data_IF_390740972620
#
_entry.id   IF_390740972620
#
_cell.length_a   1.000
_cell.length_b   1.000
_cell.length_c   1.000
_cell.angle_alpha   90.00
_cell.angle_beta   90.00
_cell.angle_gamma   90.00
#
_symmetry.space_group_name_H-M   'P 1'
#
loop_
_entity.id
_entity.type
_entity.pdbx_description
1 polymer ?
#
# COMPACT_ATOMS: atom_id res chain seq x y z
N UNK A 1 5.26 -52.04 18.37
CA UNK A 1 3.72 -51.67 18.07
C UNK A 1 3.94 -50.47 19.29
N UNK A 2 4.09 -49.80 20.47
CA UNK A 2 4.20 -48.53 21.20
C UNK A 2 4.34 -47.76 20.64
N UNK A 3 5.64 -47.59 19.97
CA UNK A 3 6.24 -46.05 18.89
C UNK A 3 5.26 -45.74 17.93
N UNK A 4 5.18 -46.66 17.00
CA UNK A 4 4.43 -46.59 15.79
C UNK A 4 2.91 -45.72 15.90
N UNK A 5 2.23 -46.45 17.43
CA UNK A 5 1.18 -45.20 17.74
C UNK A 5 0.98 -44.05 18.18
N UNK A 6 2.46 -44.09 18.58
CA UNK A 6 3.08 -42.43 18.79
C UNK A 6 3.61 -41.34 17.72
N UNK A 7 4.26 -41.93 16.89
CA UNK A 7 4.52 -41.62 15.46
C UNK A 7 3.17 -40.90 14.85
N UNK A 8 1.86 -41.60 14.63
CA UNK A 8 0.60 -41.52 14.06
C UNK A 8 -0.13 -40.32 14.73
N UNK A 9 0.03 -40.59 16.43
CA UNK A 9 -0.46 -39.12 17.10
C UNK A 9 0.29 -38.10 16.59
N UNK A 10 1.49 -37.94 16.64
CA UNK A 10 2.03 -36.87 15.93
C UNK A 10 2.25 -36.56 14.74
N UNK A 11 2.18 -36.99 13.90
CA UNK A 11 1.69 -36.48 12.63
C UNK A 11 0.66 -36.09 12.48
N UNK A 12 -0.66 -36.61 13.03
CA UNK A 12 -1.95 -36.27 13.35
C UNK A 12 -2.28 -35.13 13.68
N UNK A 13 -1.76 -34.44 14.77
CA UNK A 13 -1.70 -34.21 15.31
C UNK A 13 -1.02 -32.64 14.85
N UNK A 14 0.33 -32.50 14.49
CA UNK A 14 1.14 -31.68 13.16
C UNK A 14 -0.02 -31.27 12.08
N UNK A 15 -0.55 -32.16 11.28
CA UNK A 15 -2.11 -32.02 10.45
C UNK A 15 -3.06 -31.46 10.89
N UNK A 16 -3.82 -31.87 11.96
CA UNK A 16 -4.73 -31.18 12.44
C UNK A 16 -4.56 -29.71 12.65
N UNK A 17 -2.67 -29.40 13.16
CA UNK A 17 -2.62 -28.29 13.66
C UNK A 17 -2.37 -27.31 12.08
N UNK A 18 -1.65 -27.32 11.63
CA UNK A 18 -1.40 -26.73 10.23
C UNK A 18 -2.52 -26.72 9.44
N UNK A 19 -3.30 -27.82 9.46
CA UNK A 19 -5.30 -27.49 8.60
C UNK A 19 -5.87 -26.72 9.39
N UNK A 20 -5.97 -26.76 10.48
CA UNK A 20 -6.51 -25.62 11.28
C UNK A 20 -6.15 -24.21 11.33
N UNK A 21 -4.69 -23.69 11.27
CA UNK A 21 -4.02 -22.64 11.04
C UNK A 21 -4.22 -22.14 9.99
N UNK A 22 -4.41 -23.09 8.99
CA UNK A 22 -5.05 -22.39 7.32
C UNK A 22 -6.46 -21.94 7.29
N UNK A 23 -7.32 -22.94 7.55
CA UNK A 23 -8.20 -22.42 8.08
C UNK A 23 -8.52 -21.58 8.69
N UNK A 24 -8.28 -21.36 9.22
CA UNK A 24 -8.29 -20.02 10.01
C UNK A 24 -7.80 -18.68 9.89
N UNK A 25 -7.17 -18.75 8.58
CA UNK A 25 -6.75 -17.48 8.22
C UNK A 25 -7.60 -16.96 7.19
N UNK A 26 -8.14 -17.99 6.38
CA UNK A 26 -9.13 -18.24 5.40
C UNK A 26 -10.44 -17.16 5.97
N UNK A 27 -11.03 -17.71 6.99
CA UNK A 27 -11.55 -17.09 7.65
C UNK A 27 -11.83 -16.00 8.35
N UNK A 28 -10.60 -15.33 8.55
CA UNK A 28 -10.26 -13.78 9.16
C UNK A 28 -10.01 -12.89 8.49
N UNK A 29 -9.48 -13.15 7.20
CA UNK A 29 -9.46 -12.70 5.75
C UNK A 29 -10.95 -12.37 5.39
N UNK A 30 -12.21 -13.32 5.35
CA UNK A 30 -13.54 -13.26 4.94
C UNK A 30 -14.10 -12.02 5.85
N UNK A 31 -14.27 -12.52 7.05
CA UNK A 31 -14.87 -11.78 8.32
C UNK A 31 -14.24 -10.67 7.75
N UNK A 32 -13.01 -9.91 7.78
CA UNK A 32 -12.74 -8.54 7.45
C UNK A 32 -13.45 -7.99 6.17
N UNK A 33 -13.53 -8.58 5.03
CA UNK A 33 -13.94 -8.07 4.00
C UNK A 33 -15.28 -7.83 4.20
N UNK A 34 -16.16 -8.98 4.80
CA UNK A 34 -17.23 -8.81 4.87
C UNK A 34 -17.89 -7.39 5.99
N UNK A 35 -16.69 -7.04 7.02
CA UNK A 35 -17.01 -5.95 7.86
C UNK A 35 -16.91 -4.98 6.74
N UNK A 36 -15.54 -4.62 5.87
CA UNK A 36 -15.58 -3.37 5.15
C UNK A 36 -16.86 -3.13 3.93
N UNK A 37 -17.02 -4.62 3.45
CA UNK A 37 -18.39 -3.83 2.83
C UNK A 37 -19.56 -3.84 3.67
N UNK A 38 -19.92 -4.07 5.05
CA UNK A 38 -20.79 -3.76 5.44
C UNK A 38 -20.73 -1.95 5.97
N UNK A 39 -19.31 -1.30 5.95
CA UNK A 39 -18.95 -0.03 5.60
C UNK A 39 -19.61 0.96 4.99
N UNK A 40 -19.93 0.29 4.18
CA UNK A 40 -20.31 1.43 2.55
C UNK A 40 -21.53 1.51 2.25
N UNK A 41 -21.37 3.12 2.51
CA UNK A 41 -22.84 3.68 2.05
C UNK A 41 -23.45 3.90 0.75
N UNK A 42 -24.41 4.37 1.04
CA UNK A 42 -25.04 4.62 -0.01
C UNK A 42 -24.78 5.23 -1.36
N UNK A 43 -23.18 6.30 -0.84
CA UNK A 43 -22.58 6.28 -2.41
C UNK A 43 -21.61 5.85 -2.31
N UNK A 44 -21.59 4.57 -2.11
CA UNK A 44 -20.73 3.57 -2.60
C UNK A 44 -19.28 3.74 -1.59
N UNK A 45 -18.79 4.80 -0.72
CA UNK A 45 -18.29 5.00 -0.15
C UNK A 45 -17.54 4.22 1.27
N UNK A 46 -16.32 3.68 1.57
CA UNK A 46 -16.51 2.74 2.87
C UNK A 46 -16.17 4.25 3.79
N UNK A 47 -17.16 3.81 4.90
CA UNK A 47 -17.02 4.96 6.17
C UNK A 47 -16.35 3.98 7.01
N UNK A 48 -16.07 5.02 8.21
CA UNK A 48 -15.73 4.71 9.57
C UNK A 48 -13.98 4.50 9.49
N UNK A 49 -13.43 5.12 9.71
CA UNK A 49 -11.82 4.99 9.39
C UNK A 49 -11.07 6.46 8.93
N UNK A 50 -9.92 6.58 9.60
CA UNK A 50 -9.06 7.37 9.10
C UNK A 50 -8.51 7.68 7.90
N UNK A 51 -7.80 8.57 7.42
CA UNK A 51 -6.82 8.96 6.30
C UNK A 51 -7.13 8.12 5.10
N UNK A 52 -8.07 7.95 3.75
CA UNK A 52 -8.60 7.33 3.20
C UNK A 52 -9.37 5.91 3.12
N UNK A 53 -9.77 5.89 4.35
CA UNK A 53 -10.52 4.63 4.20
C UNK A 53 -11.23 4.07 2.90
N UNK A 54 -11.45 3.94 1.96
CA UNK A 54 -11.83 3.98 0.84
C UNK A 54 -11.07 3.47 0.06
N UNK A 55 -9.85 3.91 -0.24
CA UNK A 55 -8.80 3.64 -0.94
C UNK A 55 -7.41 2.52 -0.67
N UNK A 56 -8.11 2.46 0.87
CA UNK A 56 -7.06 1.42 1.37
C UNK A 56 -7.78 -0.06 1.04
N UNK A 57 -9.17 0.18 1.44
CA UNK A 57 -10.15 -1.11 1.07
C UNK A 57 -10.24 -1.62 -0.10
N UNK A 58 -10.02 -0.39 -1.15
CA UNK A 58 -9.98 -1.15 -2.73
C UNK A 58 -8.42 -2.08 -2.70
N UNK A 59 -7.56 -1.67 -2.77
CA UNK A 59 -6.48 -2.03 -2.11
C UNK A 59 -7.09 -3.49 -1.84
N UNK A 60 -7.21 -3.82 0.11
CA UNK A 60 -7.09 -4.90 0.48
C UNK A 60 -8.36 -5.93 -0.21
N UNK A 61 -9.25 -5.67 -0.92
CA UNK A 61 -10.34 -5.96 -1.72
C UNK A 61 -9.59 -6.33 -2.77
N UNK A 62 -8.88 -6.15 -3.68
CA UNK A 62 -7.85 -6.22 -4.84
C UNK A 62 -6.27 -7.02 -4.28
N UNK A 63 -5.96 -7.08 -3.14
CA UNK A 63 -5.43 -8.25 -2.75
C UNK A 63 -5.53 -9.45 -2.89
N UNK A 64 -6.96 -9.61 -2.09
CA UNK A 64 -8.13 -10.78 -1.89
C UNK A 64 -8.84 -11.29 -2.97
N UNK A 65 -8.49 -10.10 -4.27
CA UNK A 65 -9.43 -10.99 -5.23
C UNK A 65 -10.40 -10.61 -5.91
N UNK A 66 -11.33 -9.23 -4.87
CA UNK A 66 -12.52 -8.97 -4.75
C UNK A 66 -12.45 -7.86 -5.76
N UNK A 67 -12.74 -7.85 -7.38
CA UNK A 67 -13.33 -6.44 -7.78
C UNK A 67 -14.29 -5.55 -7.27
N UNK A 68 -13.54 -4.59 -6.99
CA UNK A 68 -14.08 -3.25 -6.51
C UNK A 68 -15.69 -3.25 -7.39
N UNK A 69 -15.79 -3.14 -8.12
CA UNK A 69 -16.71 -2.85 -9.21
C UNK A 69 -18.19 -3.46 -8.35
N UNK A 70 -17.49 -4.92 -7.77
CA UNK A 70 -18.85 -5.45 -7.58
C UNK A 70 -19.18 -4.87 -5.90
N UNK A 71 -18.89 -4.51 -5.65
CA UNK A 71 -18.91 -3.97 -3.75
C UNK A 71 -19.78 -2.80 -4.24
N UNK A 72 -20.99 -2.94 -3.78
CA UNK A 72 -21.80 -2.11 -3.96
C UNK A 72 -22.91 -1.88 -3.13
N UNK A 73 -23.52 -0.48 -2.81
CA UNK A 73 -24.55 -0.57 -1.60
C UNK A 73 -25.72 0.74 -1.67
N UNK A 74 -27.00 -0.05 -2.30
CA UNK A 74 -26.99 -1.27 -2.99
C UNK A 74 -27.39 -1.33 -4.54
N UNK A 75 -26.59 0.30 -5.27
CA UNK A 75 -26.74 0.45 -6.86
C UNK A 75 -24.88 1.11 -7.06
N UNK A 76 -24.61 1.77 -6.45
CA UNK A 76 -23.34 2.22 -6.36
C UNK A 76 -22.15 1.52 -5.73
N UNK A 77 -21.08 1.46 -6.15
CA UNK A 77 -20.20 0.76 -6.68
C UNK A 77 -19.00 1.32 -5.71
N UNK A 78 -18.22 0.60 -4.93
CA UNK A 78 -16.42 1.29 -4.68
C UNK A 78 -15.99 1.89 -5.85
N UNK A 79 -15.86 1.44 -6.88
CA UNK A 79 -15.33 1.69 -7.95
C UNK A 79 -16.31 3.16 -8.45
N UNK A 80 -17.66 3.23 -8.60
CA UNK A 80 -18.04 4.26 -8.95
C UNK A 80 -18.02 5.64 -8.10
N UNK A 81 -17.28 4.81 -6.59
CA UNK A 81 -17.38 6.37 -5.81
C UNK A 81 -15.92 6.58 -5.80
N UNK A 82 -14.96 5.84 -6.02
CA UNK A 82 -13.38 6.00 -6.57
C UNK A 82 -13.19 6.84 -7.62
N UNK A 83 -13.96 6.48 -8.82
CA UNK A 83 -14.09 7.07 -10.03
C UNK A 83 -14.26 9.18 -10.03
N UNK A 84 -15.75 8.96 -9.02
CA UNK A 84 -16.13 10.37 -8.39
C UNK A 84 -15.31 11.11 -7.44
N UNK A 85 -14.40 10.70 -6.38
CA UNK A 85 -13.75 11.21 -5.11
C UNK A 85 -12.60 11.36 -5.89
N UNK A 86 -12.16 12.84 -6.47
CA UNK A 86 -11.25 13.48 -6.58
C UNK A 86 -10.61 13.88 -5.37
N UNK A 87 -9.37 14.07 -5.05
CA UNK A 87 -8.73 15.26 -4.17
C UNK A 87 -9.25 16.52 -4.31
N UNK A 88 -9.51 16.93 -3.17
CA UNK A 88 -10.34 18.88 -3.41
C UNK A 88 -8.66 19.78 -2.60
N UNK A 89 -8.86 20.84 -3.46
CA UNK A 89 -7.67 21.58 -3.24
C UNK A 89 -7.94 22.59 -2.21
N UNK A 90 -7.24 22.95 -2.01
CA UNK A 90 -5.92 22.80 -1.25
C UNK A 90 -5.64 21.17 -0.62
N UNK A 91 -4.92 20.05 -1.72
CA UNK A 91 -4.64 18.92 -1.03
C UNK A 91 -3.59 18.77 -1.02
N UNK A 92 -3.25 17.68 0.08
CA UNK A 92 -1.45 17.18 0.68
C UNK A 92 -1.28 15.91 -0.65
N UNK A 93 -0.10 15.76 -0.79
CA UNK A 93 0.63 14.58 -1.96
C UNK A 93 0.22 13.69 -1.28
N UNK A 94 -0.25 12.96 -0.16
CA UNK A 94 -0.93 12.12 0.49
C UNK A 94 -2.11 11.43 0.08
N UNK A 95 -3.26 12.97 -0.12
CA UNK A 95 -4.24 12.37 -0.95
C UNK A 95 -4.06 11.57 -2.29
N UNK A 96 -2.80 12.36 -3.17
CA UNK A 96 -2.41 11.32 -4.80
C UNK A 96 -1.98 10.26 -4.54
N UNK A 97 -1.09 10.06 -3.37
CA UNK A 97 -0.51 9.21 -3.31
C UNK A 97 -1.09 7.55 -3.04
N UNK A 98 -2.11 7.58 -2.38
CA UNK A 98 -2.89 6.30 -1.53
C UNK A 98 -3.71 6.17 -2.79
N UNK A 99 -3.95 7.38 -3.42
CA UNK A 99 -4.87 7.46 -4.66
C UNK A 99 -4.19 6.25 -6.08
N UNK A 100 -2.86 6.96 -6.19
CA UNK A 100 -2.46 6.28 -6.99
C UNK A 100 -2.41 5.10 -6.92
N UNK A 101 -1.77 4.47 -5.99
CA UNK A 101 -1.38 3.34 -5.22
C UNK A 101 -2.88 2.14 -5.50
N UNK A 102 -4.35 3.20 -4.75
CA UNK A 102 -5.02 2.49 -4.96
C UNK A 102 -5.89 1.99 -6.73
N UNK A 103 -5.91 3.21 -7.56
CA UNK A 103 -6.18 2.96 -9.04
C UNK A 103 -5.39 1.62 -9.24
N UNK A 104 -3.61 1.88 -9.28
CA UNK A 104 -3.06 0.52 -9.68
C UNK A 104 -3.28 -0.47 -9.70
N UNK A 105 -3.69 -1.08 -8.13
CA UNK A 105 -3.96 -2.17 -7.14
C UNK A 105 -5.18 -2.75 -8.48
N UNK A 106 -5.92 -1.77 -8.43
CA UNK A 106 -7.68 -2.40 -8.44
C UNK A 106 -7.47 -2.44 -10.32
N UNK A 107 -6.45 -2.10 -11.36
CA UNK A 107 -6.10 -2.28 -12.69
C UNK A 107 -6.81 -1.06 -13.31
N UNK A 108 -6.69 0.03 -12.41
CA UNK A 108 -6.96 1.45 -13.41
C UNK A 108 -5.96 2.40 -14.17
N UNK A 109 -5.76 3.34 -15.16
CA UNK A 109 -4.60 3.87 -15.45
C UNK A 109 -4.19 5.12 -14.25
N UNK A 110 -3.35 5.45 -13.61
CA UNK A 110 -2.84 6.64 -12.91
C UNK A 110 -2.97 7.85 -13.54
N UNK A 111 -2.74 7.58 -15.39
CA UNK A 111 -2.14 8.54 -15.98
C UNK A 111 -3.41 9.27 -16.91
N UNK A 112 -4.28 8.56 -17.06
CA UNK A 112 -5.77 8.62 -17.29
C UNK A 112 -6.54 8.15 -16.39
N UNK A 113 -6.99 8.42 -15.35
CA UNK A 113 -8.43 8.43 -14.61
C UNK A 113 -9.31 8.99 -14.75
N UNK A 114 -10.37 9.00 -15.50
CA UNK A 114 -11.60 9.50 -15.78
C UNK A 114 -11.16 11.09 -16.32
N UNK A 115 -9.92 11.24 -17.11
CA UNK A 115 -9.77 12.66 -17.61
C UNK A 115 -8.23 13.20 -16.84
N UNK A 116 -8.00 12.78 -15.93
CA UNK A 116 -7.10 13.12 -14.23
C UNK A 116 -6.04 12.62 -14.49
N UNK A 117 -4.99 13.05 -14.81
CA UNK A 117 -3.56 11.97 -14.46
C UNK A 117 -3.35 12.39 -13.00
N UNK A 118 -3.08 10.80 -12.39
CA UNK A 118 -2.79 11.69 -11.18
C UNK A 118 -0.67 11.48 -11.03
N UNK A 119 -0.50 10.92 -11.11
CA UNK A 119 1.04 10.62 -11.24
C UNK A 119 1.18 12.20 -11.89
N UNK A 120 1.73 13.23 -12.66
CA UNK A 120 1.54 14.55 -12.71
C UNK A 120 0.80 15.24 -11.91
N UNK A 121 0.02 15.30 -11.14
CA UNK A 121 0.02 15.54 -10.21
C UNK A 121 0.46 15.23 -8.92
N UNK A 122 0.91 13.92 -8.65
CA UNK A 122 1.61 13.56 -7.21
C UNK A 122 3.17 15.20 -7.37
N UNK A 123 3.31 14.70 -8.91
CA UNK A 123 4.88 14.76 -9.38
C UNK A 123 4.74 16.53 -8.94
N UNK A 124 4.02 17.41 -9.11
CA UNK A 124 4.06 18.40 -8.83
C UNK A 124 4.22 19.26 -7.48
N UNK A 125 4.55 18.34 -6.81
CA UNK A 125 4.46 18.25 -5.43
C UNK A 125 5.92 18.48 -5.04
N UNK A 126 6.68 17.94 -5.64
CA UNK A 126 8.21 17.16 -5.59
C UNK A 126 9.03 19.08 -6.17
N UNK A 127 10.11 19.00 -4.93
CA UNK A 127 10.70 20.33 -4.73
C UNK A 127 11.77 19.47 -3.56
N UNK A 128 13.02 19.94 -4.22
CA UNK A 128 14.60 19.98 -3.20
C UNK A 128 14.88 18.62 -2.96
N UNK A 129 14.14 17.55 -3.75
CA UNK A 129 14.26 16.02 -4.13
C UNK A 129 13.63 14.96 -3.02
N UNK A 130 12.02 15.86 -2.35
CA UNK A 130 11.14 15.17 -1.65
C UNK A 130 10.11 15.44 -1.91
N UNK A 131 8.82 14.94 -1.81
CA UNK A 131 7.64 14.96 -2.01
C UNK A 131 7.30 15.51 -0.95
N UNK A 132 5.77 16.29 -1.23
CA UNK A 132 5.38 17.45 -0.42
C UNK A 132 5.68 18.54 0.69
N UNK A 133 5.77 18.14 2.42
CA UNK A 133 6.08 18.94 3.02
C UNK A 133 6.89 18.92 3.74
N UNK A 134 8.36 19.41 3.78
CA UNK A 134 9.85 19.46 4.19
C UNK A 134 9.82 18.82 4.95
N UNK A 135 8.38 18.55 6.33
CA UNK A 135 9.03 18.02 7.23
C UNK A 135 8.56 17.26 8.09
N UNK A 136 7.14 16.57 6.69
CA UNK A 136 7.04 15.19 6.94
C UNK A 136 8.00 14.29 5.92
N UNK A 137 8.40 13.12 6.64
CA UNK A 137 8.84 12.12 5.87
C UNK A 137 8.04 11.34 4.95
N UNK A 138 6.20 10.80 5.69
CA UNK A 138 5.39 10.45 5.38
C UNK A 138 5.24 10.21 4.07
N UNK A 139 4.62 11.51 3.06
CA UNK A 139 4.78 11.78 2.03
C UNK A 139 5.64 11.42 1.08
N UNK A 140 7.24 11.52 1.69
CA UNK A 140 7.84 10.94 0.48
C UNK A 140 7.97 9.28 0.68
N UNK A 141 7.88 8.61 1.82
CA UNK A 141 7.52 7.04 1.34
C UNK A 141 6.54 6.24 0.75
N UNK A 142 5.21 7.38 0.69
CA UNK A 142 3.65 6.81 0.07
C UNK A 142 4.40 7.26 -1.00
N UNK A 143 4.80 8.44 -1.23
CA UNK A 143 5.23 9.07 -2.75
C UNK A 143 6.15 8.51 -3.48
N UNK A 144 7.18 7.73 -2.71
CA UNK A 144 8.06 6.97 -3.88
C UNK A 144 7.06 5.60 -4.03
N UNK A 145 6.61 4.99 -3.20
CA UNK A 145 5.58 3.94 -3.25
C UNK A 145 4.96 4.11 -4.42
N UNK A 146 4.18 5.27 -4.25
CA UNK A 146 2.75 5.99 -5.79
C UNK A 146 3.89 5.89 -6.93
N UNK A 147 4.63 6.58 -6.74
CA UNK A 147 5.62 7.02 -7.87
C UNK A 147 6.12 5.03 -8.52
N UNK A 148 6.79 4.25 -8.08
CA UNK A 148 7.12 3.16 -8.25
C UNK A 148 5.82 2.07 -8.80
N UNK A 149 4.58 2.40 -7.99
CA UNK A 149 3.44 1.74 -8.27
C UNK A 149 2.82 2.30 -9.78
N UNK A 150 3.40 3.73 -9.94
CA UNK A 150 3.02 4.15 -11.56
C UNK A 150 3.96 3.37 -12.65
N UNK A 151 4.79 3.08 -12.46
CA UNK A 151 5.37 2.24 -13.04
C UNK A 151 6.41 2.93 -14.23
N UNK A 152 6.66 3.06 -16.03
CA UNK A 152 7.65 3.83 -16.48
C UNK A 152 6.73 4.99 -17.06
N UNK A 153 5.39 5.45 -16.34
CA UNK A 153 5.59 6.50 -16.82
C UNK A 153 5.31 8.02 -15.70
N UNK A 154 6.15 7.32 -14.32
CA UNK A 154 6.56 8.10 -13.30
C UNK A 154 8.15 8.60 -13.70
N UNK A 155 8.48 9.95 -13.58
CA UNK A 155 10.20 10.41 -13.59
C UNK A 155 11.06 9.15 -12.47
N UNK A 156 11.94 9.11 -13.56
CA UNK A 156 13.19 8.14 -13.05
C UNK A 156 13.88 9.17 -12.06
N UNK A 157 13.98 10.06 -12.43
CA UNK A 157 14.73 11.34 -11.43
C UNK A 157 13.90 11.45 -10.46
N UNK A 158 12.94 11.77 -10.17
CA UNK A 158 12.02 11.80 -8.89
C UNK A 158 12.03 11.03 -7.81
N UNK A 159 11.89 9.76 -8.43
CA UNK A 159 11.56 8.33 -7.69
C UNK A 159 13.31 8.46 -7.30
N UNK A 160 14.36 8.19 -7.96
CA UNK A 160 16.07 7.93 -7.39
C UNK A 160 16.43 9.83 -6.55
N UNK A 161 15.85 10.63 -6.60
CA UNK A 161 16.10 11.70 -5.65
C UNK A 161 15.49 11.88 -4.18
N UNK A 162 13.90 11.27 -4.39
CA UNK A 162 13.59 10.54 -3.23
C UNK A 162 13.92 9.47 -2.21
N UNK A 163 14.30 8.36 -3.08
CA UNK A 163 15.29 7.45 -3.22
C UNK A 163 16.27 8.05 -2.00
N UNK A 164 16.98 8.68 -2.68
CA UNK A 164 18.39 9.13 -1.64
C UNK A 164 18.02 9.84 -0.60
N UNK A 165 16.89 10.87 -0.33
CA UNK A 165 16.85 11.98 0.46
C UNK A 165 16.24 10.85 1.98
N UNK A 166 15.47 10.14 1.22
CA UNK A 166 14.76 9.07 2.52
C UNK A 166 15.91 8.29 3.50
N UNK A 167 16.94 7.64 2.06
CA UNK A 167 18.39 7.36 3.12
C UNK A 167 19.25 8.02 3.73
N UNK A 168 19.09 9.76 3.52
CA UNK A 168 19.61 10.73 4.25
C UNK A 168 18.70 11.13 5.10
N UNK A 169 18.19 10.44 5.39
CA UNK A 169 16.76 11.17 6.14
C UNK A 169 16.42 9.75 7.73
N UNK A 170 17.57 8.62 7.40
CA UNK A 170 17.22 7.51 8.17
C UNK A 170 17.76 7.81 9.17
N UNK A 171 17.58 7.26 10.93
CA UNK A 171 18.09 7.38 12.00
C UNK A 171 19.67 7.07 11.84
N UNK A 172 20.81 7.90 12.02
CA UNK A 172 22.19 7.00 12.28
C UNK A 172 22.23 6.38 13.31
N UNK A 173 21.31 6.71 14.67
CA UNK A 173 21.87 5.76 15.96
C UNK A 173 21.26 4.11 15.74
N UNK A 174 19.21 4.64 15.54
CA UNK A 174 18.50 3.31 15.54
C UNK A 174 18.32 2.50 14.27
N UNK A 175 18.47 3.09 13.39
CA UNK A 175 18.44 2.97 11.70
C UNK A 175 16.58 2.66 11.45
N UNK A 176 16.11 3.48 12.35
CA UNK A 176 14.58 3.43 12.27
C UNK A 176 14.30 4.97 11.18
N UNK A 177 13.03 5.05 11.28
CA UNK A 177 12.13 5.96 10.37
C UNK A 177 11.24 6.58 10.83
N UNK A 178 11.56 7.97 11.13
CA UNK A 178 9.92 8.44 12.03
C UNK A 178 9.02 9.53 10.17
N UNK A 179 8.03 9.23 11.36
CA UNK A 179 6.80 10.54 10.48
C UNK A 179 6.89 11.51 10.18
N UNK A 180 8.57 12.47 11.06
CA UNK A 180 8.58 14.05 10.66
C UNK A 180 10.19 13.42 10.46
N UNK A 181 10.41 14.89 9.48
CA UNK A 181 12.25 14.52 9.63
C UNK A 181 13.38 14.96 10.24
N UNK A 182 14.52 14.22 10.52
CA UNK A 182 15.38 13.96 11.50
C UNK A 182 15.37 15.69 12.26
N UNK A 183 15.18 16.90 11.41
CA UNK A 183 15.29 18.44 11.72
C UNK A 183 14.29 18.86 12.49
N UNK A 184 13.04 18.28 11.83
CA UNK A 184 12.08 18.99 12.02
C UNK A 184 11.25 18.54 13.59
N UNK A 185 10.36 19.44 14.38
CA UNK A 185 9.23 19.20 15.71
C UNK A 185 9.27 18.08 15.18
N UNK A 186 8.40 17.43 16.85
CA UNK A 186 8.11 15.86 16.58
C UNK A 186 8.70 14.61 16.23
N UNK A 187 9.77 14.95 15.72
CA UNK A 187 10.92 13.88 15.73
C UNK A 187 11.24 12.69 16.41
N UNK A 188 10.64 11.22 16.11
CA UNK A 188 11.10 10.02 17.04
C UNK A 188 10.76 8.98 15.92
N UNK A 189 11.41 8.21 15.63
CA UNK A 189 11.27 6.70 14.90
C UNK A 189 10.46 5.86 15.57
N UNK A 190 9.68 5.09 14.85
CA UNK A 190 8.62 4.46 14.78
C UNK A 190 8.50 3.28 14.29
N UNK A 191 7.86 2.08 14.93
CA UNK A 191 7.63 1.02 13.71
C UNK A 191 6.94 1.20 12.70
N UNK A 192 5.54 1.85 12.84
CA UNK A 192 4.66 1.62 11.59
C UNK A 192 5.43 2.61 10.29
N UNK A 193 6.35 3.71 10.50
CA UNK A 193 6.94 4.81 9.57
C UNK A 193 8.25 3.53 9.34
N UNK A 194 8.56 2.65 10.15
CA UNK A 194 9.83 2.34 9.71
C UNK A 194 9.52 1.36 8.72
N UNK A 195 8.44 0.41 9.10
CA UNK A 195 8.32 -0.23 8.15
C UNK A 195 7.41 -0.11 7.39
N UNK A 196 6.93 1.54 6.91
CA UNK A 196 6.41 1.82 5.74
C UNK A 196 7.76 2.56 4.80
N UNK A 197 9.58 2.98 5.28
CA UNK A 197 10.27 2.87 4.67
C UNK A 197 10.82 1.83 4.43
N UNK A 198 10.62 0.36 4.90
CA UNK A 198 10.91 -0.33 4.48
C UNK A 198 10.94 -1.43 3.23
N UNK A 199 9.09 -0.89 3.26
CA UNK A 199 8.39 -1.38 1.76
C UNK A 199 9.15 -0.37 0.86
N UNK A 200 8.93 0.94 0.68
CA UNK A 200 9.62 1.71 -0.16
C UNK A 200 11.25 1.49 -0.50
N UNK A 201 12.08 1.39 0.07
CA UNK A 201 13.41 0.93 0.08
C UNK A 201 13.64 -0.16 -0.91
N UNK A 202 12.90 -1.43 -0.08
CA UNK A 202 12.57 -3.09 -0.62
C UNK A 202 11.83 -2.24 -2.43
N UNK A 203 10.83 -2.05 -2.25
CA UNK A 203 10.29 -1.47 -3.58
C UNK A 203 11.67 -0.45 -4.92
N UNK A 204 12.07 0.04 -4.23
CA UNK A 204 12.99 1.02 -4.95
C UNK A 204 14.14 -0.01 -5.31
N UNK A 205 14.52 -1.05 -4.77
CA UNK A 205 15.73 -1.67 -5.15
C UNK A 205 15.07 -3.08 -6.11
N UNK A 206 13.91 -3.56 -5.76
CA UNK A 206 13.36 -4.20 -7.20
C UNK A 206 13.26 -3.62 -8.28
N UNK A 207 12.83 -2.13 -8.50
CA UNK A 207 12.90 -1.49 -9.18
C UNK A 207 13.94 -0.89 -9.91
N UNK A 208 15.32 -1.16 -9.64
CA UNK A 208 16.47 -1.04 -10.09
C UNK A 208 17.26 0.23 -10.00
N UNK A 209 16.54 1.07 -8.87
CA UNK A 209 16.84 2.18 -8.25
C UNK A 209 18.35 1.93 -7.36
N UNK A 210 19.18 2.72 -7.74
CA UNK A 210 20.32 2.49 -6.80
C UNK A 210 20.71 3.77 -5.90
N UNK A 211 21.59 3.34 -4.44
CA UNK A 211 21.93 3.76 -3.73
C UNK A 211 23.39 3.20 -3.11
N UNK A 212 24.61 3.68 -2.83
CA UNK A 212 26.21 3.01 -2.19
C UNK A 212 25.56 2.33 -1.02
N UNK A 213 24.50 2.79 -0.33
CA UNK A 213 23.97 2.53 1.00
C UNK A 213 22.63 1.93 0.98
N UNK A 214 21.68 1.71 -0.12
CA UNK A 214 21.00 1.10 0.03
C UNK A 214 20.72 0.13 0.56
N UNK A 215 21.22 -1.28 0.65
CA UNK A 215 21.42 -2.65 1.30
C UNK A 215 21.43 -2.74 2.75
N UNK A 216 22.58 -1.38 3.25
CA UNK A 216 22.67 -0.97 4.38
C UNK A 216 21.15 -0.52 5.44
N UNK A 217 21.00 0.51 4.52
CA UNK A 217 19.89 1.06 4.79
C UNK A 217 18.77 -0.11 5.12
N UNK A 218 18.14 -0.69 4.32
CA UNK A 218 17.36 -1.89 4.65
C UNK A 218 17.60 -2.45 5.47
N UNK A 219 18.89 -2.97 6.18
CA UNK A 219 19.60 -4.12 6.88
C UNK A 219 19.11 -3.41 8.45
N UNK A 220 19.59 -1.65 8.70
CA UNK A 220 19.69 -1.27 9.80
C UNK A 220 17.41 -0.96 10.12
N UNK A 221 17.15 -0.97 8.87
CA UNK A 221 16.11 -0.44 9.30
C UNK A 221 14.75 -1.46 9.60
N UNK A 222 15.90 -3.00 9.22
CA UNK A 222 14.84 -4.14 9.43
C UNK A 222 15.39 -4.80 10.97
N UNK A 223 16.98 -4.45 11.40
CA UNK A 223 17.54 -4.55 12.53
C UNK A 223 16.52 -3.32 13.79
N UNK A 224 16.19 -2.32 13.70
CA UNK A 224 15.22 -1.30 14.20
C UNK A 224 13.82 -2.32 14.21
N UNK A 225 13.60 -3.18 13.67
CA UNK A 225 11.96 -3.67 13.63
C UNK A 225 12.42 -4.96 14.60
N UNK A 226 13.47 -5.87 14.79
CA UNK A 226 13.70 -7.19 15.18
C UNK A 226 13.79 -6.84 16.79
N UNK A 227 14.52 -5.54 17.02
CA UNK A 227 14.82 -5.05 18.68
C UNK A 227 13.45 -4.45 19.16
N UNK A 228 12.46 -3.60 18.37
CA UNK A 228 11.43 -3.48 19.04
C UNK A 228 10.06 -4.30 19.19
N UNK A 229 10.11 -5.48 18.34
CA UNK A 229 8.91 -6.30 19.27
C UNK A 229 9.01 -6.36 20.44
N UNK A 230 7.41 -6.18 20.47
CA UNK A 230 6.56 -5.78 22.04
C UNK A 230 6.60 -7.48 22.64
N UNK A 231 6.37 -7.79 24.43
CA UNK A 231 6.69 -8.92 24.13
C UNK A 231 5.57 -10.44 24.41
N UNK A 232 4.36 -9.64 23.67
CA UNK A 232 3.41 -10.24 22.98
C UNK A 232 3.21 -10.38 21.49
N UNK A 233 4.25 -9.89 20.85
CA UNK A 233 4.53 -10.26 19.42
C UNK A 233 3.95 -9.10 18.34
N UNK A 234 3.30 -8.20 19.19
CA UNK A 234 2.77 -7.12 18.49
C UNK A 234 4.09 -5.90 18.34
N UNK A 235 3.46 -4.87 17.61
CA UNK A 235 4.11 -3.62 17.74
C UNK A 235 3.19 -2.08 18.15
N UNK A 236 3.50 -1.26 18.44
CA UNK A 236 3.01 -0.16 18.98
C UNK A 236 3.91 0.86 19.34
N UNK A 237 3.01 1.84 20.45
CA UNK A 237 3.94 3.02 21.19
C UNK A 237 4.29 2.63 22.00
N UNK A 238 5.55 3.14 23.65
CA UNK A 238 5.61 2.60 24.85
C UNK A 238 5.31 1.38 24.93
N UNK A 239 5.76 0.43 24.16
CA UNK A 239 5.65 -1.20 24.67
C UNK A 239 4.05 -1.77 24.94
N UNK A 240 3.24 -0.60 24.29
CA UNK A 240 1.76 -1.40 23.93
C UNK A 240 1.55 -1.73 22.26
N UNK A 241 1.08 -2.58 22.17
CA UNK A 241 1.15 -3.07 20.85
C UNK A 241 -0.73 -2.86 20.12
N UNK A 242 -0.64 -2.45 18.70
CA UNK A 242 -1.51 -1.84 18.06
C UNK A 242 -1.68 -2.45 16.66
N UNK A 243 -2.85 -2.56 16.14
CA UNK A 243 -3.42 -3.03 15.29
C UNK A 243 -2.80 -2.15 13.93
N UNK A 244 -2.23 -1.19 13.58
CA UNK A 244 -1.92 -0.32 12.54
C UNK A 244 -0.52 -0.61 12.42
N UNK A 245 -0.14 0.03 13.80
CA UNK A 245 1.51 -0.39 13.82
C UNK A 245 2.01 -1.80 13.12
N UNK A 246 1.15 -2.48 14.20
CA UNK A 246 1.28 -4.23 13.66
C UNK A 246 1.23 -4.77 12.21
N UNK A 247 0.23 -4.11 11.58
CA UNK A 247 0.06 -4.28 10.50
C UNK A 247 1.30 -4.00 9.39
N UNK A 248 1.66 -2.95 9.60
CA UNK A 248 2.15 -2.04 8.88
C UNK A 248 3.86 -2.87 8.72
N UNK A 249 4.37 -3.00 9.94
CA UNK A 249 5.65 -4.16 10.32
C UNK A 249 5.16 -5.37 9.45
N UNK A 250 4.05 -6.23 9.67
CA UNK A 250 3.92 -7.11 8.76
C UNK A 250 3.60 -7.29 7.51
N UNK A 251 3.60 -6.09 6.74
CA UNK A 251 3.54 -6.12 5.16
C UNK A 251 5.25 -5.50 4.97
N UNK A 252 6.07 -4.63 5.80
CA UNK A 252 7.55 -5.09 5.82
C UNK A 252 8.12 -6.07 6.09
N UNK A 253 8.04 -7.27 6.98
CA UNK A 253 8.04 -8.67 7.07
C UNK A 253 8.04 -9.14 5.46
N UNK A 254 6.40 -9.15 5.36
CA UNK A 254 6.22 -9.66 3.83
C UNK A 254 7.37 -9.05 2.44
N UNK A 255 7.77 -7.79 2.14
CA UNK A 255 8.68 -7.98 0.83
C UNK A 255 10.02 -8.16 1.82
N UNK A 256 10.67 -8.49 2.90
CA UNK A 256 11.58 -9.02 3.07
C UNK A 256 12.25 -10.27 3.25
N UNK A 257 10.87 -11.24 2.60
CA UNK A 257 10.70 -12.35 2.66
C UNK A 257 10.74 -13.03 3.63
N UNK A 258 10.77 -12.59 5.17
CA UNK A 258 10.39 -13.00 6.43
C UNK A 258 9.60 -14.16 6.80
N UNK A 259 8.53 -14.41 6.21
CA UNK A 259 7.53 -15.06 6.18
C UNK A 259 6.94 -16.13 7.13
N UNK A 260 8.32 -17.22 6.86
CA UNK A 260 8.78 -17.96 7.64
C UNK A 260 9.31 -17.76 9.17
N UNK A 261 9.70 -16.64 9.44
CA UNK A 261 10.32 -16.45 10.74
C UNK A 261 9.48 -16.30 11.39
N UNK A 262 9.98 -16.96 13.27
CA UNK A 262 9.69 -16.70 14.04
C UNK A 262 9.04 -15.22 14.78
N UNK A 263 9.59 -14.49 14.74
CA UNK A 263 8.82 -12.73 14.39
C UNK A 263 7.82 -12.65 13.61
N UNK A 264 7.49 -12.35 12.57
CA UNK A 264 7.13 -12.76 11.51
C UNK A 264 5.25 -13.53 12.29
N UNK A 265 6.12 -14.48 12.52
CA UNK A 265 4.69 -15.81 13.02
C UNK A 265 3.98 -15.30 13.96
N UNK A 266 4.64 -14.52 14.91
CA UNK A 266 4.60 -13.66 16.16
C UNK A 266 3.69 -12.79 15.87
N UNK A 267 3.90 -11.84 14.77
CA UNK A 267 3.43 -10.69 14.61
C UNK A 267 2.16 -10.71 13.96
N UNK A 268 1.85 -11.95 13.57
CA UNK A 268 0.75 -12.15 12.61
C UNK A 268 -0.22 -13.07 13.37
N UNK A 269 0.19 -13.55 14.26
CA UNK A 269 -1.13 -14.32 15.25
C UNK A 269 -1.61 -13.20 16.51
N UNK A 270 -0.75 -12.13 16.78
CA UNK A 270 -0.99 -11.39 17.85
C UNK A 270 -1.98 -10.00 16.99
N UNK A 271 -1.88 -10.40 15.42
CA UNK A 271 -2.57 -9.67 14.49
C UNK A 271 -3.80 -9.71 14.78
N UNK A 272 -4.38 -11.30 13.73
CA UNK A 272 -4.91 -12.10 13.69
C UNK A 272 -5.76 -11.98 15.14
N UNK A 273 -5.43 -11.89 16.78
CA UNK A 273 -5.85 -11.81 17.38
C UNK A 273 -6.92 -10.64 18.16
N UNK A 274 -6.72 -9.28 17.24
CA UNK A 274 -6.77 -8.26 17.43
C UNK A 274 -8.35 -8.00 16.40
N UNK A 275 -8.85 -9.09 15.60
CA UNK A 275 -9.94 -9.25 15.01
C UNK A 275 -11.00 -9.22 15.80
N UNK A 276 -12.01 -8.15 15.52
CA UNK A 276 -13.70 -8.40 16.84
C UNK A 276 -14.23 -9.52 16.09
N UNK A 277 -14.78 -10.28 17.09
CA UNK A 277 -15.69 -11.49 17.08
C UNK A 277 -16.58 -11.32 16.67
N UNK A 278 -17.68 -9.68 16.91
CA UNK A 278 -19.19 -9.43 16.69
C UNK A 278 -19.44 -8.89 15.35
N UNK A 279 -17.94 -8.32 14.60
CA UNK A 279 -18.72 -7.80 13.23
C UNK A 279 -17.14 -8.20 12.26
N UNK A 280 -16.27 -8.91 12.79
CA UNK A 280 -14.91 -9.35 11.74
C UNK A 280 -14.04 -8.31 11.29
N UNK A 281 -14.69 -6.80 11.77
CA UNK A 281 -13.42 -5.56 11.51
C UNK A 281 -12.10 -5.28 12.84
N UNK A 282 -10.69 -5.06 12.45
CA UNK A 282 -9.51 -4.89 13.23
C UNK A 282 -9.73 -4.36 14.12
N UNK A 283 -9.61 -4.17 15.30
CA UNK A 283 -9.79 -3.08 16.53
C UNK A 283 -8.67 -2.23 16.32
N UNK A 284 -9.08 -0.16 16.06
CA UNK A 284 -8.14 0.69 16.86
C UNK A 284 -8.37 1.68 17.73
N UNK A 285 -7.84 2.12 18.37
CA UNK A 285 -8.65 3.55 19.01
C UNK A 285 -9.16 4.05 18.51
N UNK A 286 -10.47 4.10 18.92
CA UNK A 286 -11.51 5.77 18.46
C UNK A 286 -11.00 6.89 20.33
N UNK A 287 -10.10 8.13 19.78
CA UNK A 287 -9.89 8.73 20.97
C UNK A 287 -11.35 9.86 21.15
N UNK A 288 -12.47 9.94 20.04
CA UNK A 288 -13.56 9.82 20.32
C UNK A 288 -14.73 9.10 21.53
N UNK A 289 -14.44 7.95 21.26
CA UNK A 289 -14.91 7.65 22.29
C UNK A 289 -14.56 6.97 23.53
N UNK A 290 -13.17 7.19 23.49
CA UNK A 290 -11.85 6.76 24.32
C UNK A 290 -11.90 5.17 24.73
N UNK A 291 -12.18 4.38 23.26
CA UNK A 291 -12.16 2.71 23.68
C UNK A 291 -11.96 1.79 21.92
N UNK A 292 -11.36 1.14 21.89
CA UNK A 292 -10.93 -0.23 21.06
C UNK A 292 -11.93 0.13 20.00
N UNK A 293 -12.33 0.15 18.78
CA UNK A 293 -13.52 0.03 18.17
C UNK A 293 -13.24 -0.49 16.64
N UNK A 294 -13.87 -1.38 15.94
CA UNK A 294 -13.61 -1.72 14.56
C UNK A 294 -13.14 -0.96 13.66
N UNK A 295 -12.36 -0.53 12.62
CA UNK A 295 -11.71 0.51 12.04
C UNK A 295 -11.79 0.28 10.07
N UNK A 296 -12.50 0.59 9.11
CA UNK A 296 -12.16 0.18 8.12
C UNK A 296 -10.53 0.79 7.47
N UNK A 297 -9.81 1.52 8.25
CA UNK A 297 -8.40 1.68 8.02
C UNK A 297 -7.71 0.04 8.23
N UNK A 298 -7.94 0.17 9.66
CA UNK A 298 -7.12 -0.65 9.57
C UNK A 298 -7.41 -2.23 9.34
N UNK A 299 -8.78 -2.32 9.15
CA UNK A 299 -8.76 -3.49 9.09
C UNK A 299 -8.52 -3.73 7.23
N UNK A 300 -8.86 -3.21 6.76
CA UNK A 300 -7.70 -2.98 5.30
C UNK A 300 -6.49 -3.00 5.33
N UNK A 301 -5.75 -2.46 6.15
CA UNK A 301 -4.14 -2.93 6.35
C UNK A 301 -3.91 -3.92 7.12
N UNK A 302 -4.37 -4.08 7.76
CA UNK A 302 -4.49 -5.47 8.37
C UNK A 302 -4.36 -6.76 7.26
N UNK A 303 -5.62 -6.91 6.12
CA UNK A 303 -6.31 -7.95 5.41
C UNK A 303 -4.77 -7.69 4.89
N UNK A 304 -4.36 -6.33 3.95
CA UNK A 304 -3.25 -6.42 3.03
C UNK A 304 -1.76 -7.27 3.55
N UNK A 305 -2.01 -6.93 4.80
CA UNK A 305 -0.47 -8.07 5.46
C UNK A 305 -1.02 -9.34 5.58
N UNK A 306 -1.66 -9.57 6.39
CA UNK A 306 -2.02 -10.84 6.60
C UNK A 306 -2.70 -11.53 5.59
N UNK A 307 -2.77 -11.38 4.64
CA UNK A 307 -2.69 -12.25 3.01
C UNK A 307 -1.23 -11.84 1.94
N UNK A 308 -0.33 -11.65 2.69
CA UNK A 308 0.71 -11.74 2.38
C UNK A 308 1.17 -10.92 1.29
N UNK A 309 0.97 -9.44 1.57
CA UNK A 309 1.07 -8.65 0.38
C UNK A 309 1.84 -7.23 1.17
N UNK A 310 1.42 -6.28 0.34
CA UNK A 310 2.06 -4.71 0.90
C UNK A 310 1.52 -3.89 -0.06
N UNK A 311 1.55 -2.56 0.09
CA UNK A 311 0.78 -1.41 -0.95
C UNK A 311 1.08 -1.29 -1.98
N UNK A 312 2.30 -1.79 -2.67
CA UNK A 312 1.96 -2.25 -4.07
C UNK A 312 1.95 -3.95 -4.37
N UNK A 313 0.81 -3.97 -4.60
CA UNK A 313 -0.20 -4.77 -5.11
C UNK A 313 0.40 -5.33 -7.01
N UNK A 314 1.03 -4.05 -7.75
CA UNK A 314 1.01 -4.17 -9.27
C UNK A 314 1.71 -3.05 -9.32
N UNK A 315 2.45 -3.12 -10.50
CA UNK A 315 3.26 -1.85 -11.04
C UNK A 315 2.27 -1.77 -12.69
N UNK A 316 1.98 -0.49 -12.54
CA UNK A 316 1.63 -0.18 -13.94
C UNK A 316 1.98 0.03 -15.08
N UNK A 317 2.00 -0.75 -16.20
CA UNK A 317 2.26 -0.91 -17.28
C UNK A 317 1.24 -0.06 -18.89
N UNK A 318 1.90 0.76 -19.18
CA UNK A 318 0.88 1.04 -20.00
C UNK A 318 0.62 0.36 -21.56
N UNK A 319 1.78 -0.80 -21.59
CA UNK A 319 1.42 -1.33 -22.82
C UNK A 319 0.49 -2.70 -22.60
N UNK A 320 -0.53 -2.46 -21.06
CA UNK A 320 -1.50 -3.37 -20.78
C UNK A 320 -3.05 -2.93 -21.28
N UNK A 321 -2.77 -1.08 -21.62
CA UNK A 321 -3.66 -0.05 -21.98
C UNK A 321 -3.71 -1.18 -23.59
N UNK A 322 -4.86 -2.15 -23.75
CA UNK A 322 -5.33 -2.61 -25.12
C UNK A 322 -6.00 -1.31 -25.65
N UNK A 323 -5.01 -0.95 -26.62
CA UNK A 323 -5.55 0.34 -27.93
C UNK A 323 -6.87 -0.17 -28.24
N UNK A 324 -8.19 0.98 -27.21
CA UNK A 324 -9.29 1.17 -28.04
C UNK A 324 -9.52 1.24 -29.35
N UNK A 325 -10.00 0.58 -30.71
CA UNK A 325 -10.05 0.96 -32.06
C UNK A 325 -10.68 1.56 -31.80
N UNK A 326 -9.76 2.99 -32.30
CA UNK A 326 -10.34 4.20 -32.93
C UNK A 326 -11.16 3.56 -34.33
N UNK A 327 -12.37 3.55 -34.29
CA UNK A 327 -13.05 3.34 -35.37
C UNK A 327 -12.85 4.69 -36.15
N UNK A 328 -11.81 4.30 -37.51
CA UNK A 328 -11.70 5.10 -38.94
C UNK A 328 -12.84 5.20 -39.22
N UNK A 329 -13.22 7.20 -38.66
CA UNK A 329 -14.74 7.42 -39.26
C UNK A 329 -13.85 7.92 -40.91
N UNK A 330 -14.76 6.71 -41.57
CA UNK A 330 -14.81 7.32 -42.97
C UNK A 330 -15.52 8.61 -43.27
N UNK A 331 -14.58 9.69 -44.19
CA UNK A 331 -15.16 10.42 -44.27
C UNK A 331 -16.81 10.38 -45.31
N UNK A 332 -17.63 10.59 -44.73
CA UNK A 332 -18.91 10.85 -45.21
C UNK A 332 -19.18 11.57 -46.27
N UNK A 333 -19.00 11.78 -47.54
CA UNK A 333 -19.07 12.49 -48.81
C UNK A 333 -20.28 13.35 -48.40
N UNK A 334 -20.15 14.55 -48.30
CA UNK A 334 -21.16 15.56 -48.17
C UNK A 334 -21.87 15.55 -49.62
N UNK A 335 -23.45 15.06 -49.60
CA UNK A 335 -23.78 15.66 -50.97
C UNK A 335 -23.64 16.84 -51.60
N UNK A 336 -23.45 17.36 -52.92
CA UNK A 336 -23.11 18.28 -53.43
C UNK A 336 -24.81 18.85 -53.89
N UNK A 337 -25.18 20.17 -53.35
CA UNK A 337 -26.71 20.83 -53.60
C UNK A 337 -26.57 20.99 -55.23
N UNK A 338 -27.30 20.80 -56.35
CA UNK A 338 -27.88 20.95 -57.35
C UNK A 338 -28.33 22.67 -56.98
N UNK A 339 -27.78 23.67 -58.03
CA UNK A 339 -28.38 25.28 -57.98
C UNK A 339 -30.27 24.90 -58.39
N UNK A 340 -30.65 25.18 -57.53
CA UNK A 340 -32.13 25.85 -58.36
C UNK A 340 -32.06 26.85 -58.56
N UNK A 341 -32.78 27.40 -60.19
CA UNK A 341 -32.52 28.87 -60.09
C UNK A 341 -33.69 29.90 -59.83
N UNK A 342 -33.17 30.66 -59.52
CA UNK A 342 -33.78 32.20 -59.03
C UNK A 342 -35.16 33.30 -59.46
N UNK A 343 -35.95 33.27 -58.80
CA UNK A 343 -36.72 34.09 -59.76
C UNK A 343 -36.79 35.53 -59.31
N UNK A 344 -37.00 36.17 -60.65
CA UNK A 344 -36.82 37.94 -60.14
C UNK A 344 -38.01 38.35 -59.60
N UNK A 345 -37.28 39.35 -58.94
CA UNK A 345 -38.47 40.82 -58.35
C UNK A 345 -37.57 41.80 -57.73
N UNK A 346 -37.11 42.77 -57.80
CA UNK A 346 -37.53 44.41 -57.15
C UNK A 346 -37.85 45.02 -55.83
N UNK A 347 -36.66 45.48 -55.85
CA UNK A 347 -36.71 46.70 -55.11
C UNK A 347 -37.23 47.23 -53.88
N UNK A 348 -36.98 47.51 -52.75
CA UNK A 348 -36.72 48.25 -51.79
C UNK A 348 -36.58 49.12 -50.72
N UNK A 349 -35.94 50.05 -50.29
CA UNK A 349 -34.86 50.51 -49.52
C UNK A 349 -35.65 50.32 -47.85
N UNK A 350 -34.41 50.52 -46.87
CA UNK A 350 -34.17 50.60 -46.15
C UNK A 350 -32.74 50.07 -44.53
N UNK A 351 -32.13 51.12 -43.90
CA UNK A 351 -31.61 51.30 -42.89
C UNK A 351 -30.48 49.96 -42.49
N UNK A 352 -29.07 50.04 -42.51
CA UNK A 352 -28.14 50.55 -41.29
C UNK A 352 -28.69 49.62 -40.25
N UNK A 353 -27.51 49.29 -39.41
CA UNK A 353 -26.25 49.44 -39.01
C UNK A 353 -25.13 49.07 -39.41
N UNK A 354 -23.91 49.10 -38.50
CA UNK A 354 -22.72 49.01 -38.16
C UNK A 354 -22.03 47.68 -37.76
N UNK A 355 -21.37 46.90 -38.33
CA UNK A 355 -20.34 45.48 -37.87
C UNK A 355 -19.39 46.03 -36.82
N UNK A 356 -18.85 44.98 -35.82
CA UNK A 356 -18.35 44.94 -34.58
C UNK A 356 -16.38 44.96 -35.02
N UNK A 357 -15.95 45.48 -33.98
CA UNK A 357 -14.34 45.92 -33.94
C UNK A 357 -13.39 44.62 -33.82
N UNK A 358 -11.83 44.60 -34.84
CA UNK A 358 -10.94 44.00 -34.52
C UNK A 358 -10.06 43.55 -33.30
N UNK A 359 -9.69 42.54 -33.36
CA UNK A 359 -9.29 42.44 -32.23
C UNK A 359 -7.75 42.61 -31.83
N UNK A 360 -7.14 43.13 -31.32
CA UNK A 360 -5.43 43.41 -31.30
C UNK A 360 -4.16 42.49 -30.38
N UNK A 361 -3.36 42.18 -31.07
CA UNK A 361 -2.41 41.32 -30.20
C UNK A 361 -0.73 41.87 -29.92
N UNK A 362 -0.71 41.71 -28.57
CA UNK A 362 0.46 42.10 -27.81
C UNK A 362 0.84 41.50 -26.57
N UNK A 363 1.32 41.12 -25.75
CA UNK A 363 3.06 41.34 -26.40
C UNK A 363 3.75 39.90 -25.53
N UNK A 364 4.67 39.40 -25.89
CA UNK A 364 6.01 38.75 -25.39
C UNK A 364 6.24 38.87 -24.38
N UNK A 365 7.31 38.61 -23.28
CA UNK A 365 8.00 38.84 -22.33
C UNK A 365 9.54 38.17 -22.38
N UNK A 366 10.60 39.11 -22.25
CA UNK A 366 12.28 38.64 -22.61
C UNK A 366 12.50 38.15 -21.02
N UNK A 367 13.31 37.32 -21.60
CA UNK A 367 14.01 36.23 -20.70
C UNK A 367 15.26 37.38 -19.84
N UNK A 368 15.26 36.14 -18.50
CA UNK A 368 16.14 37.26 -18.04
C UNK A 368 17.39 36.69 -17.20
N UNK A 369 18.03 37.09 -17.04
CA UNK A 369 19.84 36.45 -17.04
C UNK A 369 20.00 35.42 -15.89
N UNK A 370 20.90 34.75 -15.99
CA UNK A 370 21.57 33.82 -14.86
C UNK A 370 22.63 34.45 -14.21
N UNK A 371 22.74 34.25 -12.44
CA UNK A 371 24.19 34.87 -12.35
C UNK A 371 24.84 33.71 -11.81
N UNK A 372 26.36 33.50 -11.68
CA UNK A 372 27.04 32.25 -11.85
C UNK A 372 27.56 32.30 -10.19
N UNK A 373 27.79 31.08 -10.15
CA UNK A 373 28.10 30.72 -8.22
C UNK A 373 29.21 31.24 -8.02
N UNK A 374 29.51 31.17 -6.45
CA UNK A 374 30.51 31.66 -5.45
C UNK A 374 30.91 30.59 -4.98
N UNK A 375 32.55 30.20 -4.99
CA UNK A 375 33.43 29.82 -4.58
C UNK A 375 32.95 29.55 -2.89
N UNK A 376 32.89 28.49 -1.98
CA UNK A 376 32.90 28.17 -0.56
C UNK A 376 33.84 27.05 -0.06
N UNK A 377 35.00 27.82 0.81
CA UNK A 377 35.53 27.22 1.46
C UNK A 377 35.45 25.70 2.09
N UNK A 378 36.32 24.72 1.74
CA UNK A 378 36.00 23.22 2.68
C UNK A 378 36.96 23.58 3.99
N UNK A 379 36.09 23.12 5.02
CA UNK A 379 37.07 23.08 6.08
C UNK A 379 36.57 21.84 6.42
N UNK A 380 37.99 20.72 7.28
CA UNK A 380 38.47 20.02 7.50
C UNK A 380 37.81 20.01 9.16
N UNK A 381 37.03 18.75 9.28
CA UNK A 381 36.71 18.24 10.94
C UNK A 381 37.40 16.98 11.01
N UNK A 382 38.38 17.05 12.06
CA UNK A 382 38.99 15.71 12.85
C UNK A 382 38.29 14.89 12.92
N UNK A 383 38.75 13.19 12.71
CA UNK A 383 38.08 12.06 13.58
C UNK A 383 38.10 11.92 15.21
N UNK A 384 36.86 11.44 15.63
CA UNK A 384 37.42 10.98 16.85
C UNK A 384 37.08 9.87 17.31
N UNK A 385 38.02 9.07 17.97
CA UNK A 385 37.88 7.34 17.66
C UNK A 385 36.47 6.70 18.72
N UNK A 386 36.16 6.04 17.90
CA UNK A 386 35.30 5.31 18.99
C UNK A 386 35.91 4.32 19.89
N UNK A 387 35.53 3.55 20.89
CA UNK A 387 36.27 2.64 21.67
C UNK A 387 35.90 1.42 20.91
N UNK A 388 36.80 0.20 21.45
CA UNK A 388 36.10 -0.86 20.76
C UNK A 388 35.95 -1.73 21.96
N UNK A 389 34.61 -2.66 21.54
CA UNK A 389 34.15 -3.55 22.59
C UNK A 389 34.82 -4.68 22.74
N UNK A 390 34.57 -5.84 23.99
CA UNK A 390 35.57 -6.57 24.06
C UNK A 390 35.04 -8.56 23.96
N UNK A 391 35.59 -9.18 23.51
CA UNK A 391 34.88 -10.50 23.04
C UNK A 391 34.97 -11.36 24.43
N UNK A 392 34.21 -12.38 24.66
CA UNK A 392 33.83 -13.55 25.57
C UNK A 392 32.52 -13.28 26.26
N UNK A 393 31.60 -14.83 26.39
CA UNK A 393 32.39 -15.68 26.50
C UNK A 393 31.35 -17.36 26.48
N UNK A 394 31.29 -18.42 25.89
CA UNK A 394 30.42 -19.61 25.25
C UNK A 394 29.88 -20.00 26.28
N UNK A 395 28.77 -20.84 26.37
CA UNK A 395 27.96 -22.30 26.59
C UNK A 395 26.95 -22.50 25.30
N UNK A 396 26.54 -23.41 25.01
CA UNK A 396 26.52 -24.98 24.87
C UNK A 396 25.29 -25.33 24.51
N UNK A 397 24.99 -26.70 23.90
CA UNK A 397 25.40 -27.68 23.52
C UNK A 397 25.13 -28.22 22.09
N UNK A 398 25.63 -29.27 21.57
CA UNK A 398 24.82 -30.33 20.25
C UNK A 398 24.08 -31.19 20.10
N UNK A 399 22.72 -31.56 19.32
CA UNK A 399 23.19 -32.67 19.18
C UNK A 399 22.59 -32.32 17.36
N UNK A 400 22.88 -33.09 16.48
CA UNK A 400 22.92 -33.86 15.54
C UNK A 400 21.44 -33.89 14.13
N UNK A 401 21.64 -34.03 12.91
CA UNK A 401 20.85 -34.14 11.85
C UNK A 401 20.11 -35.71 11.83
N UNK A 402 19.06 -36.04 10.65
CA UNK A 402 18.91 -36.75 9.73
C UNK A 402 17.53 -36.01 9.21
N UNK A 403 17.34 -35.89 7.77
CA UNK A 403 16.76 -36.23 6.74
C UNK A 403 15.69 -36.57 6.03
N UNK A 404 14.98 -36.03 5.37
CA UNK A 404 13.70 -36.67 4.41
C UNK A 404 12.38 -37.10 4.94
N UNK A 405 11.40 -36.41 4.81
CA UNK A 405 10.30 -36.20 3.20
C UNK A 405 10.29 -37.67 2.78
N UNK A 406 8.43 -37.54 2.38
CA UNK A 406 7.29 -37.17 1.43
C UNK A 406 5.81 -38.33 2.23
N UNK A 407 5.22 -38.06 1.55
CA UNK A 407 4.38 -36.77 1.14
C UNK A 407 2.63 -36.89 2.00
N UNK A 408 1.75 -36.17 0.88
CA UNK A 408 0.51 -35.54 1.88
C UNK A 408 -0.60 -36.42 1.75
N UNK A 409 -1.71 -36.84 1.95
CA UNK A 409 -3.22 -37.11 1.57
C UNK A 409 -4.28 -36.66 3.12
N UNK A 410 -5.44 -35.88 2.37
CA UNK A 410 -6.34 -35.54 3.03
C UNK A 410 -7.64 -36.81 3.83
N UNK A 411 -7.77 -36.17 4.84
CA UNK A 411 -9.34 -36.66 5.94
C UNK A 411 -10.04 -36.00 6.39
N UNK A 412 -11.35 -35.85 5.67
CA UNK A 412 -12.69 -34.83 5.83
C UNK A 412 -13.27 -35.36 7.14
N UNK A 413 -13.87 -33.91 8.79
CA UNK A 413 -14.22 -34.79 9.47
C UNK A 413 -15.21 -34.99 9.32
N UNK A 414 -15.86 -35.86 10.27
CA UNK A 414 -17.62 -35.75 10.26
C UNK A 414 -17.53 -36.26 11.99
N UNK A 415 -18.45 -35.67 13.06
CA UNK A 415 -19.20 -36.30 13.75
C UNK A 415 -18.84 -37.27 15.41
N UNK A 416 -18.20 -36.62 16.05
CA UNK A 416 -18.25 -37.04 17.23
C UNK A 416 -19.95 -36.85 17.57
N UNK A 417 -20.99 -38.50 18.18
CA UNK A 417 -22.04 -38.55 18.51
C UNK A 417 -23.01 -39.79 18.21
N UNK A 418 -22.10 -40.70 17.99
CA UNK A 418 -22.45 -42.19 18.23
C UNK A 418 -21.50 -43.32 18.68
N UNK A 419 -21.67 -44.21 19.64
CA UNK A 419 -21.30 -45.10 20.40
C UNK A 419 -20.74 -45.36 21.55
N UNK A 420 -21.68 -45.22 22.65
CA UNK A 420 -21.79 -46.17 23.88
C UNK A 420 -23.06 -46.69 23.43
N UNK A 421 -22.61 -48.31 24.30
CA UNK A 421 -24.08 -49.50 24.30
C UNK A 421 -23.72 -50.40 22.72
N UNK A 422 -23.25 -51.83 22.62
CA UNK A 422 -23.29 -52.82 21.45
C UNK A 422 -21.94 -52.29 20.64
N UNK A 423 -20.86 -53.33 21.28
CA UNK A 423 -21.69 -55.00 21.72
C UNK A 423 -20.18 -55.17 22.55
N UNK A 424 -21.29 -55.60 23.57
CA UNK A 424 -21.17 -57.12 24.95
C UNK A 424 -21.16 -58.07 24.38
N UNK A 425 -20.56 -59.06 23.75
CA UNK A 425 -20.93 -60.67 23.48
C UNK A 425 -19.67 -61.42 22.81
N UNK A 426 -18.92 -62.04 23.41
CA UNK A 426 -18.02 -63.38 22.96
C UNK A 426 -16.64 -62.63 23.57
N UNK A 427 -15.97 -63.16 24.12
CA UNK A 427 -15.05 -64.24 24.64
C UNK A 427 -14.49 -65.15 23.65
N UNK A 428 -13.63 -64.62 23.28
CA UNK A 428 -12.53 -65.31 23.76
C UNK A 428 -10.87 -64.83 23.41
#
# INVERSE_FOLDING_TARGET
MKNFKFLILLLFILFFVTVVRIVSADVVVDNALNYLKSQQDSTGRITNGFSAPSQWSAIAFAANGVDISTVKNPSISLQDFMITNVPTEPSAATDWETRILAIVATGGDPTNYEGINYVTRLESFFENGQIGDSCSLNDDIFGLLAEIAAGSTSSTQIKQDVLNFLIAKQDPVDGGFGYSAPECAWYSTSSDMTGAAIQSLVAAKNNGLTNPILDDAIARAKNYLLVNQNGDGGYGYYGSSDSDTTGWVLMAFNVLDMNDSTVSAQTKNWLISQQSPSDGGFLAFDYGLNMLISNSTTTAQAIISLSGKSWILKIFDPATLTPTSTLSVTPTMTPTNTPTPTPLRQDSAGQASTPTSTPTPTSTPIPTLTPAPTDVETQNFASLPYPTPTPGQILGIKTTKTNKKFPIQTIIFFGLGLLSLIIHKGIM
#
